data_IF_418189618022
#
_entry.id   IF_418189618022
#
_cell.length_a   1.000
_cell.length_b   1.000
_cell.length_c   1.000
_cell.angle_alpha   90.00
_cell.angle_beta   90.00
_cell.angle_gamma   90.00
#
_symmetry.space_group_name_H-M   'P 1'
#
loop_
_entity.id
_entity.type
_entity.pdbx_description
1 polymer ?
#
# COMPACT_ATOMS: atom_id res chain seq x y z
N UNK A 1 -18.70 27.75 45.13
CA UNK A 1 -19.53 28.06 44.02
C UNK A 1 -18.41 28.51 42.80
N UNK A 2 -17.42 28.15 42.37
CA UNK A 2 -16.71 28.18 40.69
C UNK A 2 -16.13 26.80 40.14
N UNK A 3 -16.91 26.97 39.12
CA UNK A 3 -15.92 25.83 38.00
C UNK A 3 -15.15 26.56 37.05
N UNK A 4 -14.01 26.53 36.21
CA UNK A 4 -13.82 26.74 34.70
C UNK A 4 -11.91 26.51 34.85
N UNK A 5 -11.23 25.83 34.32
CA UNK A 5 -11.74 25.71 32.77
C UNK A 5 -10.47 25.03 32.35
N UNK A 6 -9.93 23.47 32.20
CA UNK A 6 -9.06 22.90 32.06
C UNK A 6 -9.14 21.91 30.48
N UNK A 7 -9.65 22.58 29.29
CA UNK A 7 -9.90 21.85 28.71
C UNK A 7 -9.40 22.94 27.42
N UNK A 8 -8.76 23.75 27.15
CA UNK A 8 -8.71 24.23 25.95
C UNK A 8 -6.94 24.29 25.40
N UNK A 9 -6.57 23.68 26.05
CA UNK A 9 -4.87 23.40 25.61
C UNK A 9 -4.44 22.90 24.40
N UNK A 10 -4.95 21.84 23.81
CA UNK A 10 -4.66 20.52 23.25
C UNK A 10 -5.18 20.87 21.31
N UNK A 11 -6.25 21.71 20.97
CA UNK A 11 -6.85 21.34 20.29
C UNK A 11 -5.64 22.62 18.91
N UNK A 12 -4.68 23.59 19.49
CA UNK A 12 -4.14 24.81 18.78
C UNK A 12 -2.78 24.05 18.41
N UNK A 13 -2.43 22.57 18.98
CA UNK A 13 -1.14 22.16 18.07
C UNK A 13 -1.23 21.34 17.35
N UNK A 14 -2.12 20.91 17.33
CA UNK A 14 -2.84 19.95 15.93
C UNK A 14 -3.13 20.63 14.78
N UNK A 15 -3.38 21.46 14.86
CA UNK A 15 -3.74 22.20 13.66
C UNK A 15 -2.76 22.99 13.04
N UNK A 16 -2.12 23.79 13.69
CA UNK A 16 -0.30 23.82 13.32
C UNK A 16 0.37 22.60 13.06
N UNK A 17 0.26 21.57 13.22
CA UNK A 17 1.20 20.47 12.74
C UNK A 17 0.59 20.30 11.43
N UNK A 18 -0.86 20.25 11.32
CA UNK A 18 -1.51 19.41 9.96
C UNK A 18 -1.38 20.99 9.13
N UNK A 19 -1.04 22.11 9.54
CA UNK A 19 -0.47 23.30 8.44
C UNK A 19 0.71 22.97 7.97
N UNK A 20 1.66 22.86 9.15
CA UNK A 20 3.44 22.38 8.34
C UNK A 20 3.47 21.14 7.53
N UNK A 21 2.84 20.36 7.27
CA UNK A 21 2.49 18.59 6.59
C UNK A 21 1.97 19.30 5.47
N UNK A 22 0.90 20.22 5.60
CA UNK A 22 0.14 20.55 4.23
C UNK A 22 1.37 21.22 3.42
N UNK A 23 1.99 22.57 4.12
CA UNK A 23 3.06 23.01 3.56
C UNK A 23 4.26 22.60 3.32
N UNK A 24 4.76 21.43 3.34
CA UNK A 24 5.64 20.42 3.34
C UNK A 24 5.42 19.61 1.73
N UNK A 25 4.06 19.33 1.78
CA UNK A 25 3.21 18.48 0.87
C UNK A 25 3.50 19.32 -0.48
N UNK A 26 2.97 20.53 -0.47
CA UNK A 26 2.61 21.39 -1.54
C UNK A 26 4.47 22.01 -2.19
N UNK A 27 5.54 21.86 -1.45
CA UNK A 27 6.49 22.18 -1.95
C UNK A 27 7.38 20.82 -2.51
N UNK A 28 6.87 19.57 -2.29
CA UNK A 28 7.29 18.15 -2.50
C UNK A 28 6.70 18.28 -3.65
N UNK A 29 5.57 18.24 -4.01
CA UNK A 29 4.51 18.87 -5.09
C UNK A 29 5.33 19.68 -6.57
N UNK A 30 5.64 21.02 -5.72
CA UNK A 30 6.52 22.08 -6.51
C UNK A 30 7.78 21.18 -7.25
N UNK A 31 8.10 20.44 -6.30
CA UNK A 31 9.89 20.58 -6.56
C UNK A 31 9.45 19.22 -8.09
N UNK A 32 8.33 18.37 -7.88
CA UNK A 32 8.42 17.08 -8.22
C UNK A 32 7.63 17.60 -9.86
N UNK A 33 7.05 18.76 -9.93
CA UNK A 33 6.67 19.90 -11.38
C UNK A 33 7.50 20.16 -11.84
N UNK A 34 8.94 20.82 -11.12
CA UNK A 34 9.31 21.48 -11.76
C UNK A 34 10.95 20.60 -12.37
N UNK A 35 10.64 18.90 -11.61
CA UNK A 35 11.88 18.39 -12.36
C UNK A 35 11.40 17.65 -13.59
N UNK A 36 9.95 17.78 -13.87
CA UNK A 36 9.34 17.16 -14.66
C UNK A 36 9.42 17.85 -16.20
N UNK A 37 10.35 18.97 -16.14
CA UNK A 37 9.76 19.05 -18.08
C UNK A 37 10.91 19.11 -18.68
N UNK A 38 11.89 18.21 -18.66
CA UNK A 38 13.40 18.08 -19.87
C UNK A 38 13.03 16.56 -20.16
N UNK A 39 12.59 16.59 -21.04
CA UNK A 39 12.85 15.36 -21.77
C UNK A 39 11.84 15.28 -23.08
N UNK A 40 11.85 15.87 -23.84
CA UNK A 40 11.46 15.46 -25.26
C UNK A 40 11.44 14.86 -25.44
N UNK A 41 10.03 13.87 -26.69
CA UNK A 41 10.07 12.64 -27.13
C UNK A 41 10.70 12.74 -28.34
N UNK A 42 11.79 12.09 -28.62
CA UNK A 42 12.25 11.47 -30.02
C UNK A 42 11.37 9.86 -29.95
N UNK A 43 10.49 10.55 -31.23
CA UNK A 43 9.97 9.60 -32.24
C UNK A 43 10.75 8.36 -33.18
N UNK A 44 11.30 7.36 -32.09
CA UNK A 44 12.00 6.24 -32.86
C UNK A 44 11.79 4.95 -32.66
N UNK A 45 10.81 4.18 -33.74
CA UNK A 45 10.39 3.20 -33.34
C UNK A 45 9.63 1.73 -32.16
N UNK A 46 8.98 1.24 -32.30
CA UNK A 46 8.78 0.18 -31.49
C UNK A 46 9.91 -0.89 -31.07
N UNK A 47 10.85 -0.43 -30.13
CA UNK A 47 11.60 -1.58 -29.43
C UNK A 47 10.70 -2.16 -28.95
N UNK A 48 10.22 -3.59 -28.44
CA UNK A 48 9.69 -4.14 -27.48
C UNK A 48 9.96 -3.31 -26.27
N UNK A 49 9.63 -2.74 -25.43
CA UNK A 49 9.40 -2.19 -24.09
C UNK A 49 9.54 -3.16 -23.47
N UNK A 50 10.53 -4.00 -22.84
CA UNK A 50 11.23 -4.57 -22.00
C UNK A 50 10.44 -4.28 -20.78
N UNK A 51 9.60 -4.55 -20.23
CA UNK A 51 8.51 -3.98 -19.52
C UNK A 51 9.90 -4.58 -17.83
N UNK A 52 10.12 -3.24 -17.11
CA UNK A 52 11.07 -3.54 -16.21
C UNK A 52 10.35 -5.21 -15.21
N UNK A 53 10.59 -5.24 -14.74
CA UNK A 53 10.19 -6.53 -13.93
C UNK A 53 9.62 -6.12 -12.83
N UNK A 54 10.11 -5.09 -11.92
CA UNK A 54 9.79 -3.83 -10.96
C UNK A 54 8.22 -3.27 -11.09
N UNK A 55 8.15 -2.65 -12.97
CA UNK A 55 7.19 -2.58 -13.31
C UNK A 55 5.99 -3.13 -13.09
N UNK A 56 5.80 -4.35 -13.76
CA UNK A 56 5.01 -5.64 -13.70
C UNK A 56 4.75 -5.73 -12.30
N UNK A 57 5.59 -5.96 -11.45
CA UNK A 57 5.61 -6.33 -9.71
C UNK A 57 4.06 -5.42 -9.19
N UNK A 58 4.70 -3.95 -9.81
CA UNK A 58 3.72 -3.09 -9.28
C UNK A 58 1.99 -3.23 -9.73
N UNK A 59 1.67 -3.51 -10.84
CA UNK A 59 0.83 -3.38 -11.64
C UNK A 59 0.07 -4.69 -11.64
N UNK A 60 0.79 -6.10 -11.11
CA UNK A 60 0.07 -6.60 -10.36
C UNK A 60 -0.44 -6.27 -9.28
N UNK A 61 0.04 -5.82 -7.92
CA UNK A 61 -0.47 -5.39 -6.85
C UNK A 61 -1.55 -4.49 -6.95
N UNK A 62 -1.56 -3.44 -8.19
CA UNK A 62 -2.55 -2.57 -8.21
C UNK A 62 -3.54 -3.35 -8.96
N UNK A 63 -3.55 -4.59 -9.45
CA UNK A 63 -4.73 -5.59 -10.11
C UNK A 63 -4.93 -6.48 -8.78
N UNK A 64 -4.55 -5.97 -7.84
CA UNK A 64 -5.04 -7.14 -6.19
C UNK A 64 -4.44 -8.61 -6.68
N UNK A 65 -4.01 -8.91 -7.44
CA UNK A 65 -2.77 -9.95 -8.19
C UNK A 65 -1.45 -10.02 -7.02
N UNK A 66 -2.25 -10.13 -6.08
CA UNK A 66 -1.05 -10.44 -4.43
C UNK A 66 0.06 -11.87 -4.95
N UNK A 67 -0.54 -12.81 -5.36
CA UNK A 67 0.02 -13.82 -5.48
C UNK A 67 0.89 -13.63 -6.24
N UNK A 68 0.77 -13.80 -7.43
CA UNK A 68 1.09 -13.42 -9.00
C UNK A 68 2.74 -12.43 -8.74
N UNK A 69 2.52 -11.59 -7.61
CA UNK A 69 3.71 -10.50 -7.92
C UNK A 69 4.22 -10.76 -6.72
N UNK A 70 4.07 -11.87 -5.84
CA UNK A 70 4.81 -12.50 -5.40
C UNK A 70 6.02 -13.85 -6.02
N UNK A 71 5.23 -14.21 -6.91
CA UNK A 71 5.53 -15.31 -7.20
C UNK A 71 6.68 -14.92 -8.28
N UNK A 72 6.25 -13.64 -9.06
CA UNK A 72 7.26 -13.04 -10.01
C UNK A 72 8.57 -12.40 -9.18
N UNK A 73 8.15 -12.12 -8.01
CA UNK A 73 9.64 -11.44 -6.94
C UNK A 73 10.71 -12.93 -6.80
N UNK A 74 9.69 -13.89 -6.63
CA UNK A 74 10.33 -14.97 -6.61
C UNK A 74 11.46 -15.81 -7.42
N UNK A 75 10.56 -15.45 -8.66
CA UNK A 75 11.32 -15.91 -9.61
C UNK A 75 12.47 -15.35 -10.45
N UNK A 76 12.28 -14.15 -9.55
CA UNK A 76 13.36 -12.96 -9.99
C UNK A 76 14.27 -13.17 -9.28
N UNK A 77 14.28 -13.00 -8.18
CA UNK A 77 15.60 -13.39 -6.76
C UNK A 77 16.28 -15.04 -7.39
N UNK A 78 15.81 -16.15 -7.68
CA UNK A 78 16.28 -17.01 -7.92
C UNK A 78 17.20 -16.91 -8.98
N UNK A 79 16.83 -15.98 -9.72
CA UNK A 79 17.63 -15.68 -11.10
C UNK A 79 18.55 -14.67 -11.41
N UNK A 80 18.10 -13.63 -10.56
CA UNK A 80 18.89 -12.59 -9.92
C UNK A 80 19.22 -12.00 -8.81
N UNK A 81 20.63 -11.49 -8.45
CA UNK A 81 19.79 -11.08 -6.82
C UNK A 81 19.82 -9.50 -7.03
N UNK A 82 18.26 -9.13 -7.02
CA UNK A 82 18.38 -7.59 -6.76
C UNK A 82 17.89 -7.83 -6.13
N UNK A 83 18.44 -6.57 -4.92
CA UNK A 83 17.83 -6.37 -3.60
C UNK A 83 16.32 -4.90 -3.58
N UNK A 84 16.35 -4.71 -4.60
CA UNK A 84 15.10 -3.61 -4.69
C UNK A 84 13.83 -4.92 -4.94
N UNK A 85 13.89 -6.13 -5.40
CA UNK A 85 12.94 -7.17 -5.65
C UNK A 85 12.94 -7.94 -4.44
N UNK A 86 13.84 -7.87 -3.61
CA UNK A 86 13.71 -8.32 -1.94
C UNK A 86 13.01 -8.10 -1.40
N UNK A 87 13.06 -6.54 -1.20
CA UNK A 87 12.37 -5.66 -0.50
C UNK A 87 10.93 -5.81 -0.74
N UNK A 88 10.81 -5.55 -2.20
CA UNK A 88 9.19 -5.59 -2.70
C UNK A 88 8.47 -6.58 -1.92
N UNK A 89 9.04 -7.87 -2.80
CA UNK A 89 8.60 -9.26 -1.58
C UNK A 89 8.81 -9.50 -0.56
N UNK A 90 9.19 -8.74 0.38
CA UNK A 90 9.04 -8.66 1.68
C UNK A 90 7.80 -7.93 2.48
N UNK A 91 7.25 -7.00 1.25
CA UNK A 91 5.95 -6.19 1.65
C UNK A 91 4.71 -6.26 1.18
N UNK A 92 5.26 -7.30 -0.04
CA UNK A 92 4.03 -8.47 -0.36
C UNK A 92 3.64 -8.80 0.16
N UNK A 93 4.62 -10.17 0.97
CA UNK A 93 4.34 -11.33 1.74
C UNK A 93 3.95 -11.13 2.75
N UNK A 94 4.21 -9.91 3.66
CA UNK A 94 3.87 -9.31 4.65
C UNK A 94 2.14 -8.52 4.66
N UNK A 95 2.01 -8.45 3.21
CA UNK A 95 0.26 -7.64 2.89
C UNK A 95 -0.30 -8.89 2.65
N UNK A 96 -0.07 -9.99 1.96
CA UNK A 96 -0.60 -11.43 1.71
C UNK A 96 -1.05 -12.02 2.85
N UNK A 97 -0.40 -12.16 3.77
CA UNK A 97 -0.77 -13.20 5.16
C UNK A 97 -1.35 -12.22 5.91
N UNK A 98 -1.54 -10.81 5.94
CA UNK A 98 -2.89 -10.44 6.98
C UNK A 98 -4.15 -10.56 5.85
N UNK A 99 -4.18 -10.37 4.52
CA UNK A 99 -5.17 -10.92 3.77
C UNK A 99 -5.76 -11.97 3.80
N UNK A 100 -4.65 -12.88 4.03
CA UNK A 100 -5.25 -14.10 4.46
C UNK A 100 -5.55 -14.52 5.69
N UNK A 101 -5.49 -14.24 6.69
CA UNK A 101 -5.66 -14.26 8.24
C UNK A 101 -7.18 -13.28 8.07
N UNK A 102 -6.90 -12.24 7.37
CA UNK A 102 -8.79 -11.67 7.54
C UNK A 102 -9.57 -12.19 6.76
N UNK A 103 -9.13 -12.85 6.01
CA UNK A 103 -10.21 -13.95 5.03
C UNK A 103 -10.51 -15.06 6.00
N UNK A 104 -9.51 -15.71 6.39
CA UNK A 104 -9.66 -17.28 7.10
C UNK A 104 -10.60 -16.52 8.29
N UNK A 105 -10.49 -15.85 9.40
CA UNK A 105 -11.01 -15.09 10.18
C UNK A 105 -12.52 -14.81 9.86
N UNK A 106 -12.82 -14.21 8.88
CA UNK A 106 -14.27 -13.93 8.65
C UNK A 106 -14.82 -15.29 7.74
N UNK A 107 -14.16 -15.92 7.14
CA UNK A 107 -14.98 -17.48 7.13
C UNK A 107 -14.90 -18.15 8.13
N UNK A 108 -14.23 -18.11 8.99
CA UNK A 108 -14.70 -18.90 10.16
C UNK A 108 -15.71 -18.31 11.12
N UNK A 109 -16.07 -16.86 11.58
CA UNK A 109 -16.88 -16.42 11.72
C UNK A 109 -18.30 -16.51 10.78
N UNK A 110 -18.29 -16.85 10.02
CA UNK A 110 -19.69 -17.24 8.85
C UNK A 110 -19.89 -18.64 9.41
N UNK A 111 -18.81 -19.70 9.33
CA UNK A 111 -19.27 -20.94 9.58
C UNK A 111 -19.89 -21.01 10.97
N UNK A 112 -18.86 -20.39 12.27
CA UNK A 112 -19.78 -20.32 12.95
C UNK A 112 -21.16 -19.63 13.25
N UNK A 113 -21.36 -18.58 12.82
CA UNK A 113 -23.02 -18.24 12.43
C UNK A 113 -23.52 -19.19 12.14
N UNK A 114 -23.72 -20.01 11.26
CA UNK A 114 -23.90 -20.98 10.32
C UNK A 114 -24.42 -22.38 11.80
N UNK A 115 -23.23 -22.91 11.90
CA UNK A 115 -23.30 -24.25 13.10
C UNK A 115 -24.23 -23.33 14.42
N UNK A 116 -23.87 -22.24 14.98
CA UNK A 116 -24.65 -21.51 16.16
C UNK A 116 -26.56 -21.37 15.73
N UNK A 117 -26.82 -21.29 14.75
CA UNK A 117 -28.54 -21.27 13.71
C UNK A 117 -28.72 -22.82 13.86
N UNK A 118 -27.62 -23.85 13.95
CA UNK A 118 -28.27 -25.32 13.75
C UNK A 118 -28.65 -25.79 15.30
N UNK A 119 -27.79 -24.94 16.33
CA UNK A 119 -28.23 -25.93 17.15
C UNK A 119 -28.67 -25.49 18.40
N UNK A 120 -29.58 -23.86 18.64
CA UNK A 120 -29.93 -23.46 18.88
C UNK A 120 -31.84 -23.73 18.46
N UNK A 121 -32.45 -24.95 17.54
CA UNK A 121 -33.68 -25.34 17.37
C UNK A 121 -34.02 -26.91 17.91
N UNK A 122 -33.79 -26.72 19.35
CA UNK A 122 -34.65 -28.05 20.07
C UNK A 122 -35.05 -27.00 21.81
#
# INVERSE_FOLDING_TARGET
MAKKNILQSDFDEDDAILSRKAKRRLVREAEKAANSSQGQPKTSKPEEVVEDKMSQVARLCQNGQWREAAHLCLTTLASEEDAGIAMAFKKIDKSLRRQMAASFIVASQEMLKREYLLDVGK
#
